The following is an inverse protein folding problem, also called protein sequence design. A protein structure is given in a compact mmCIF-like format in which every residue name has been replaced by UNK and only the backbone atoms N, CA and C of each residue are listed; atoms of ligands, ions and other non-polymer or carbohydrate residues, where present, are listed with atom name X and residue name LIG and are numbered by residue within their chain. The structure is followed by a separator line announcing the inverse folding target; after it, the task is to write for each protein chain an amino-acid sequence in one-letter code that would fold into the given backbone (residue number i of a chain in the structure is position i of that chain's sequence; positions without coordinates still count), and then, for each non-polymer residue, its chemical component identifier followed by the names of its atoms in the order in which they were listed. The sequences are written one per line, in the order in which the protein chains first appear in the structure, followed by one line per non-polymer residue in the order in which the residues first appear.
data_IF_816411305617
#
_entry.id   IF_816411305617
#
_cell.length_a   1.000
_cell.length_b   1.000
_cell.length_c   1.000
_cell.angle_alpha   90.00
_cell.angle_beta   90.00
_cell.angle_gamma   90.00
#
_symmetry.space_group_name_H-M   'P 1'
#
loop_
_entity.id
_entity.type
_entity.pdbx_description
1 polymer ?
#
# COMPACT_ATOMS: atom_id res chain seq x y z
N UNK A 1 20.26 -7.21 -31.46
CA UNK A 1 19.49 -6.08 -31.07
C UNK A 1 20.21 -5.47 -29.64
N UNK A 2 20.72 -4.53 -29.26
CA UNK A 2 21.11 -3.98 -28.04
C UNK A 2 19.69 -3.08 -27.79
N UNK A 3 19.06 -3.81 -27.21
CA UNK A 3 18.02 -3.00 -26.35
C UNK A 3 18.44 -1.70 -25.44
N UNK A 4 18.67 -0.78 -26.12
CA UNK A 4 18.68 0.13 -25.39
C UNK A 4 18.07 0.71 -23.65
N UNK A 5 18.92 0.64 -22.93
CA UNK A 5 18.56 0.16 -21.53
C UNK A 5 17.44 1.68 -21.77
N UNK A 6 16.48 1.60 -20.46
CA UNK A 6 15.73 2.64 -20.27
C UNK A 6 16.34 3.75 -19.50
N UNK A 7 16.14 4.90 -19.93
CA UNK A 7 17.05 6.02 -19.43
C UNK A 7 16.59 5.85 -17.78
N UNK A 8 15.14 6.07 -17.70
CA UNK A 8 14.65 6.09 -16.20
C UNK A 8 13.27 5.03 -16.43
N UNK A 9 13.01 5.28 -14.73
CA UNK A 9 11.72 4.63 -14.44
C UNK A 9 10.48 5.00 -15.61
N UNK A 10 10.39 6.54 -16.14
CA UNK A 10 9.09 6.78 -16.95
C UNK A 10 9.55 6.02 -18.02
N UNK A 11 10.80 6.43 -19.01
CA UNK A 11 10.87 5.73 -20.10
C UNK A 11 10.84 4.21 -19.81
N UNK A 12 11.42 3.82 -18.83
CA UNK A 12 10.73 2.16 -18.83
C UNK A 12 9.35 1.98 -18.55
N UNK A 13 8.10 2.47 -17.92
CA UNK A 13 7.04 2.69 -18.02
C UNK A 13 6.13 3.16 -19.41
N UNK A 14 6.86 4.08 -19.69
CA UNK A 14 6.23 4.50 -20.86
C UNK A 14 5.99 3.09 -22.42
N UNK A 15 7.47 2.36 -22.16
CA UNK A 15 7.31 1.39 -23.89
C UNK A 15 7.45 -0.24 -22.55
N UNK A 16 6.45 -0.20 -21.44
CA UNK A 16 5.54 -1.10 -21.35
C UNK A 16 4.70 -1.70 -22.76
N UNK A 17 4.79 -3.35 -22.52
CA UNK A 17 4.03 -4.27 -23.50
C UNK A 17 2.53 -3.87 -23.17
N UNK A 18 1.33 -3.72 -23.92
CA UNK A 18 -0.18 -3.53 -23.60
C UNK A 18 -0.34 -4.46 -22.75
N UNK A 19 -1.49 -4.93 -21.84
CA UNK A 19 -1.56 -5.79 -21.05
C UNK A 19 -2.55 -7.18 -22.16
N UNK A 20 -2.01 -8.47 -21.59
CA UNK A 20 -2.91 -9.58 -22.65
C UNK A 20 -4.14 -9.75 -22.24
N UNK A 21 -4.40 -9.16 -21.06
CA UNK A 21 -6.16 -9.61 -20.23
C UNK A 21 -6.74 -8.67 -20.63
N UNK A 22 -8.11 -8.79 -20.81
CA UNK A 22 -8.94 -7.06 -20.38
C UNK A 22 -8.90 -6.65 -19.02
N UNK A 23 -9.00 -5.19 -18.96
CA UNK A 23 -9.26 -4.37 -17.71
C UNK A 23 -10.15 -5.40 -16.99
N UNK A 24 -9.82 -5.52 -15.33
CA UNK A 24 -10.44 -6.34 -14.36
C UNK A 24 -11.42 -7.40 -14.39
N UNK A 25 -10.21 -8.34 -15.54
CA UNK A 25 -10.50 -10.01 -15.92
C UNK A 25 -9.89 -10.42 -14.50
N UNK A 26 -8.84 -10.26 -14.11
CA UNK A 26 -7.71 -10.65 -12.69
C UNK A 26 -7.14 -9.98 -12.24
N UNK A 27 -7.11 -10.37 -10.84
CA UNK A 27 -6.44 -9.56 -9.97
C UNK A 27 -4.43 -10.02 -10.23
N UNK A 28 -3.57 -8.99 -10.69
CA UNK A 28 -2.35 -9.45 -10.84
C UNK A 28 -1.60 -7.98 -9.85
N UNK A 29 -0.43 -8.32 -8.95
CA UNK A 29 -0.09 -7.81 -8.30
C UNK A 29 0.88 -7.38 -9.36
N UNK A 30 0.98 -5.49 -9.30
CA UNK A 30 2.62 -4.98 -10.12
C UNK A 30 2.73 -3.42 -9.12
N UNK A 31 4.37 -3.68 -9.36
CA UNK A 31 4.54 -2.46 -8.67
C UNK A 31 4.69 -1.55 -9.59
N UNK A 32 5.05 -1.57 -11.11
CA UNK A 32 4.86 -0.24 -12.46
C UNK A 32 3.70 0.30 -11.98
N UNK A 33 2.60 -0.32 -11.50
CA UNK A 33 1.06 0.50 -11.69
C UNK A 33 1.31 1.53 -10.81
N UNK A 34 2.00 1.26 -9.38
CA UNK A 34 2.05 2.35 -7.96
C UNK A 34 3.06 3.44 -8.89
N UNK A 35 3.84 3.49 -9.42
CA UNK A 35 5.11 3.71 -10.11
C UNK A 35 4.34 4.99 -11.17
N UNK A 36 3.39 4.46 -11.76
CA UNK A 36 2.90 4.96 -12.78
C UNK A 36 1.90 6.19 -12.39
N UNK A 37 1.43 5.77 -11.30
CA UNK A 37 0.16 6.59 -10.63
C UNK A 37 0.93 7.67 -9.59
N UNK A 38 2.20 7.68 -9.17
CA UNK A 38 2.98 8.48 -8.78
C UNK A 38 3.46 9.41 -10.12
N UNK A 39 3.76 9.03 -10.88
CA UNK A 39 3.84 9.75 -12.29
C UNK A 39 2.74 10.83 -12.79
N UNK A 40 1.56 9.95 -12.83
CA UNK A 40 0.10 10.78 -12.97
C UNK A 40 0.31 12.04 -11.79
N UNK A 41 0.62 11.59 -10.67
CA UNK A 41 0.07 12.69 -9.37
C UNK A 41 1.30 14.28 -9.63
N UNK A 42 2.25 13.62 -10.16
CA UNK A 42 3.38 14.73 -10.65
C UNK A 42 2.59 15.60 -11.47
N UNK A 43 2.17 14.71 -12.65
CA UNK A 43 1.63 15.47 -13.95
C UNK A 43 0.35 16.15 -13.79
N UNK A 44 -0.30 15.94 -12.58
CA UNK A 44 -1.73 16.44 -12.29
C UNK A 44 -1.09 17.99 -11.13
N UNK A 45 -0.34 17.54 -10.42
CA UNK A 45 -0.09 18.53 -9.58
C UNK A 45 0.79 19.83 -9.99
N UNK A 46 1.52 19.60 -11.13
CA UNK A 46 2.67 20.13 -11.75
C UNK A 46 3.95 20.33 -10.67
N UNK A 47 3.93 19.15 -9.54
CA UNK A 47 5.09 18.99 -8.98
C UNK A 47 5.50 17.57 -8.81
N UNK A 48 6.96 17.75 -7.94
CA UNK A 48 7.23 16.41 -7.48
C UNK A 48 6.25 15.13 -6.98
N UNK A 49 6.40 14.19 -6.73
CA UNK A 49 5.22 13.45 -6.28
C UNK A 49 5.89 13.48 -4.36
N UNK A 50 6.69 13.52 -4.17
CA UNK A 50 7.68 13.61 -2.87
C UNK A 50 7.14 15.37 -2.03
N UNK A 51 7.03 16.41 -2.72
CA UNK A 51 6.22 17.25 -2.49
C UNK A 51 4.74 17.06 -2.49
N UNK A 52 4.33 16.70 -3.11
CA UNK A 52 2.44 16.66 -3.43
C UNK A 52 2.36 15.54 -2.16
N UNK A 53 2.86 14.33 -1.88
CA UNK A 53 2.77 13.96 -0.54
C UNK A 53 2.85 14.31 0.86
N UNK A 54 3.79 15.22 1.02
CA UNK A 54 3.99 16.20 2.03
C UNK A 54 2.83 17.52 2.20
N UNK A 55 2.35 17.92 1.32
CA UNK A 55 1.82 19.25 1.34
C UNK A 55 -0.11 18.29 1.59
N UNK A 56 0.13 17.30 1.14
CA UNK A 56 -1.26 16.72 1.04
C UNK A 56 -1.89 15.90 2.14
N UNK A 57 -0.64 15.07 2.82
CA UNK A 57 -0.16 13.96 3.52
C UNK A 57 -0.20 14.24 4.52
N UNK A 58 1.16 14.15 4.38
CA UNK A 58 2.13 14.36 5.45
C UNK A 58 2.57 15.66 6.49
N UNK A 59 2.34 16.86 6.26
CA UNK A 59 1.97 17.97 6.85
C UNK A 59 0.52 17.83 7.96
N UNK A 60 -0.73 17.46 7.06
CA UNK A 60 -1.67 17.46 7.65
C UNK A 60 -1.70 16.63 8.83
N UNK A 61 -1.38 15.40 8.13
CA UNK A 61 -1.51 14.31 9.66
C UNK A 61 -0.50 14.07 10.77
N UNK A 62 0.28 15.57 10.63
CA UNK A 62 1.25 16.29 11.64
C UNK A 62 2.42 15.34 11.61
N UNK A 63 2.79 14.19 10.95
CA UNK A 63 3.93 13.21 10.93
C UNK A 63 5.16 14.07 11.84
N UNK A 64 5.58 13.59 12.38
CA UNK A 64 6.86 14.50 13.41
C UNK A 64 8.71 14.05 12.74
N UNK A 65 8.88 13.04 12.11
CA UNK A 65 10.05 12.58 11.79
C UNK A 65 10.16 12.95 10.17
N UNK A 66 11.30 12.98 10.04
CA UNK A 66 11.81 13.47 8.70
C UNK A 66 11.51 12.10 7.48
N UNK A 67 11.04 11.97 6.96
CA UNK A 67 10.78 10.79 5.70
C UNK A 67 11.66 10.77 4.51
N UNK A 68 12.15 9.68 3.52
CA UNK A 68 12.82 9.76 2.29
C UNK A 68 11.72 8.91 1.37
N UNK A 69 12.06 9.57 0.21
CA UNK A 69 11.76 8.85 -0.97
C UNK A 69 13.01 8.35 -1.69
N UNK A 70 12.67 7.39 -2.57
CA UNK A 70 14.19 7.03 -3.05
C UNK A 70 13.81 7.52 -4.47
N UNK A 71 14.54 8.11 -5.21
CA UNK A 71 14.78 8.53 -6.68
C UNK A 71 15.48 7.63 -7.30
N UNK A 72 14.79 7.53 -9.00
CA UNK A 72 15.84 7.09 -9.47
C UNK A 72 16.80 8.03 -10.59
N UNK A 73 17.85 7.92 -11.15
CA UNK A 73 19.00 8.40 -11.33
C UNK A 73 18.41 9.52 -12.18
N UNK A 74 17.14 10.36 -13.03
CA UNK A 74 16.76 11.19 -13.21
C UNK A 74 15.52 12.10 -12.21
N UNK A 75 15.43 11.75 -11.52
CA UNK A 75 14.63 12.05 -10.08
C UNK A 75 13.14 11.63 -10.23
N UNK A 76 13.10 10.31 -10.35
CA UNK A 76 11.81 10.01 -10.85
C UNK A 76 11.52 9.45 -9.57
N UNK A 77 10.25 9.56 -8.85
CA UNK A 77 9.97 8.92 -7.27
C UNK A 77 9.48 7.62 -7.44
N UNK A 78 10.13 6.45 -6.47
CA UNK A 78 9.37 5.25 -6.24
C UNK A 78 8.39 5.29 -5.38
N UNK A 79 7.15 5.54 -6.04
CA UNK A 79 6.05 5.24 -5.14
C UNK A 79 5.55 3.78 -4.80
N UNK A 80 5.94 3.06 -5.47
CA UNK A 80 5.79 1.46 -5.30
C UNK A 80 6.39 0.88 -4.22
N UNK A 81 6.79 1.64 -3.41
CA UNK A 81 7.78 0.83 -2.32
C UNK A 81 8.80 1.70 -1.34
N UNK A 82 9.02 2.82 -2.05
CA UNK A 82 10.76 3.90 -2.07
C UNK A 82 10.53 4.74 -1.11
N UNK A 83 9.57 4.62 0.46
CA UNK A 83 9.45 5.89 0.73
C UNK A 83 9.80 4.53 2.79
N UNK A 84 10.99 5.84 2.80
CA UNK A 84 11.85 4.96 4.18
C UNK A 84 10.87 6.50 5.67
N UNK A 85 10.32 5.65 6.67
CA UNK A 85 9.34 6.13 7.10
C UNK A 85 9.67 6.19 8.74
N UNK A 86 9.30 7.03 9.56
CA UNK A 86 9.47 6.38 11.25
C UNK A 86 8.70 5.35 11.41
N UNK A 87 8.52 4.00 12.63
CA UNK A 87 7.43 3.79 12.52
C UNK A 87 6.44 4.43 13.54
N UNK A 88 6.52 5.42 14.22
CA UNK A 88 5.79 6.17 14.62
C UNK A 88 4.74 7.16 13.91
N UNK A 89 5.81 7.51 12.93
CA UNK A 89 4.45 8.45 11.26
C UNK A 89 4.24 7.38 10.64
N UNK A 90 5.02 6.11 10.63
CA UNK A 90 3.78 5.27 9.68
C UNK A 90 2.80 4.93 10.37
N UNK A 91 2.93 4.56 12.03
CA UNK A 91 1.66 4.36 12.71
C UNK A 91 0.77 5.49 12.90
N UNK A 92 0.73 6.66 12.35
CA UNK A 92 -0.13 7.82 12.36
C UNK A 92 -1.06 7.69 11.51
N UNK A 93 -0.12 7.62 10.09
CA UNK A 93 -0.83 7.05 8.67
C UNK A 93 -1.23 6.27 8.87
N UNK A 94 -1.22 5.03 9.48
CA UNK A 94 -2.13 3.88 9.76
C UNK A 94 -3.68 4.11 10.45
N UNK A 95 -3.46 4.36 11.69
CA UNK A 95 -4.34 5.22 12.19
C UNK A 95 -5.70 6.10 11.80
N UNK A 96 -4.74 7.06 11.25
CA UNK A 96 -5.30 7.53 10.23
C UNK A 96 -6.50 6.67 8.92
N UNK A 97 -6.00 5.81 8.74
CA UNK A 97 -7.01 4.80 8.18
C UNK A 97 -7.73 4.01 8.64
N UNK A 98 -7.26 3.99 10.00
CA UNK A 98 -8.66 3.16 11.14
C UNK A 98 -9.55 4.31 11.19
N UNK A 99 -9.39 5.97 11.38
CA UNK A 99 -10.09 6.51 11.80
C UNK A 99 -10.69 7.42 10.59
N UNK A 100 -11.15 6.43 9.38
CA UNK A 100 -11.93 7.18 8.04
C UNK A 100 -11.21 8.36 7.48
N UNK A 101 -9.59 8.52 7.81
CA UNK A 101 -9.13 9.54 6.86
C UNK A 101 -9.47 10.53 7.91
N UNK A 102 -9.79 10.74 8.98
CA UNK A 102 -9.86 12.33 9.99
C UNK A 102 -8.63 11.88 11.27
N UNK A 103 -8.38 13.22 11.38
CA UNK A 103 -7.75 13.71 12.68
C UNK A 103 -7.93 14.31 13.46
N UNK A 104 -7.36 14.86 14.46
CA UNK A 104 -7.87 16.12 15.39
C UNK A 104 -7.62 17.47 14.33
N UNK A 105 -7.15 17.36 13.52
CA UNK A 105 -7.25 18.66 12.41
C UNK A 105 -8.22 18.40 11.21
N UNK A 106 -9.20 17.52 11.14
CA UNK A 106 -9.90 17.26 10.14
C UNK A 106 -9.73 16.03 9.43
N UNK A 107 -10.70 15.92 7.96
CA UNK A 107 -10.50 14.99 6.90
C UNK A 107 -9.41 15.33 6.37
N UNK A 108 -8.47 14.45 6.46
CA UNK A 108 -7.42 14.28 5.81
C UNK A 108 -7.36 13.64 4.08
N UNK A 109 -7.96 11.95 4.82
CA UNK A 109 -8.43 11.36 3.30
C UNK A 109 -9.51 11.33 3.40
N UNK A 110 -10.10 11.18 2.02
CA UNK A 110 -11.96 11.49 2.18
C UNK A 110 -12.28 10.03 2.08
N UNK A 111 -12.96 9.97 3.49
CA UNK A 111 -14.24 8.79 4.10
C UNK A 111 -14.40 7.51 2.98
N UNK A 112 -15.00 8.25 1.72
CA UNK A 112 -15.61 7.52 0.97
C UNK A 112 -14.55 6.48 -0.25
N UNK A 113 -13.03 7.04 0.17
CA UNK A 113 -11.80 6.12 -0.34
C UNK A 113 -11.62 5.48 0.52
N UNK A 114 -11.65 5.33 1.85
CA UNK A 114 -11.55 4.52 3.07
C UNK A 114 -12.74 3.40 2.60
N UNK A 115 -13.67 3.85 2.83
CA UNK A 115 -14.90 2.74 2.37
C UNK A 115 -14.95 2.03 1.28
N UNK A 116 -14.34 2.71 0.65
CA UNK A 116 -13.91 1.99 -0.91
C UNK A 116 -13.61 0.49 -1.09
N UNK A 117 -12.29 0.69 -0.10
CA UNK A 117 -11.63 -0.23 0.55
C UNK A 117 -11.54 -1.28 0.97
N UNK A 118 -11.98 -0.82 2.11
CA UNK A 118 -12.64 -1.42 3.82
C UNK A 118 -13.98 -2.45 3.08
N UNK A 119 -15.01 -2.03 2.46
CA UNK A 119 -16.29 -2.32 1.87
C UNK A 119 -16.35 -3.46 0.58
N UNK A 120 -15.07 -3.65 -0.21
CA UNK A 120 -15.30 -4.02 -1.32
C UNK A 120 -16.50 -4.57 -1.61
N UNK A 121 -17.47 -4.12 -2.39
CA UNK A 121 -18.41 -5.04 -3.18
C UNK A 121 -18.02 -5.91 -3.92
N UNK A 122 -17.04 -6.44 -4.63
CA UNK A 122 -17.01 -7.67 -5.35
C UNK A 122 -15.33 -7.65 -5.41
N UNK A 123 -14.84 -8.90 -5.27
CA UNK A 123 -13.49 -10.13 -5.25
C UNK A 123 -13.58 -10.76 -6.21
N UNK A 124 -14.10 -10.72 -7.24
CA UNK A 124 -14.16 -12.10 -8.06
C UNK A 124 -12.95 -11.98 -9.02
N UNK A 125 -12.63 -10.52 -9.58
CA UNK A 125 -11.22 -10.44 -10.32
C UNK A 125 -9.88 -11.51 -8.71
N UNK A 126 -10.08 -10.73 -8.16
CA UNK A 126 -9.08 -11.12 -6.56
C UNK A 126 -9.10 -12.38 -6.54
N UNK A 127 -10.24 -13.38 -6.21
CA UNK A 127 -10.54 -15.13 -6.20
C UNK A 127 -9.89 -15.34 -7.74
N UNK A 128 -9.75 -14.96 -8.82
CA UNK A 128 -9.56 -15.31 -9.93
C UNK A 128 -8.32 -15.44 -10.13
N UNK A 129 -7.25 -14.98 -9.08
CA UNK A 129 -5.81 -15.25 -9.63
C UNK A 129 -5.54 -16.63 -9.35
N UNK A 130 -4.12 -17.25 -10.11
CA UNK A 130 -3.52 -18.93 -10.16
C UNK A 130 -3.72 -19.00 -8.48
N UNK A 131 -2.76 -17.99 -8.37
CA UNK A 131 -1.71 -18.45 -6.95
C UNK A 131 -2.42 -17.70 -5.68
N UNK A 132 -3.58 -18.25 -5.39
CA UNK A 132 -4.34 -17.37 -4.03
C UNK A 132 -3.64 -17.90 -2.83
N UNK A 133 -2.53 -17.08 -2.43
CA UNK A 133 -1.93 -18.06 -1.14
C UNK A 133 -1.96 -16.94 -0.26
N UNK A 134 -2.38 -15.76 -0.07
CA UNK A 134 -2.63 -14.66 0.81
C UNK A 134 -4.29 -14.65 1.21
N UNK A 135 -5.37 -14.54 2.06
CA UNK A 135 -6.47 -14.27 2.34
C UNK A 135 -7.50 -14.89 1.33
N UNK A 136 -7.85 -16.07 1.27
CA UNK A 136 -8.42 -16.72 0.65
C UNK A 136 -10.09 -16.57 0.56
N UNK A 137 -10.29 -15.35 1.57
CA UNK A 137 -11.54 -15.01 2.27
C UNK A 137 -11.60 -13.25 1.88
N UNK A 138 -10.42 -12.58 1.55
CA UNK A 138 -10.28 -11.52 1.67
C UNK A 138 -10.38 -10.95 0.29
N UNK A 139 -10.00 -9.53 -0.43
CA UNK A 139 -9.86 -8.50 -1.38
C UNK A 139 -8.73 -8.16 -1.51
N UNK A 140 -8.39 -7.42 -2.65
CA UNK A 140 -7.47 -6.14 -2.79
C UNK A 140 -7.85 -5.29 -3.74
N UNK A 141 -8.12 -3.94 -2.75
CA UNK A 141 -7.98 -2.86 -3.28
C UNK A 141 -7.54 -1.48 -2.84
N UNK A 142 -7.26 -0.53 -3.62
CA UNK A 142 -6.61 0.63 -3.66
C UNK A 142 -5.46 0.72 -2.85
N UNK A 143 -3.98 -0.53 -3.11
CA UNK A 143 -2.91 -1.18 -2.31
C UNK A 143 -3.64 -1.42 -0.85
N UNK A 144 -4.36 -1.97 -0.84
CA UNK A 144 -4.69 -2.47 0.52
C UNK A 144 -5.29 -4.03 0.54
N UNK A 145 -5.06 -5.11 0.88
CA UNK A 145 -5.69 -6.28 1.32
C UNK A 145 -6.67 -6.24 2.59
N UNK A 146 -7.79 -6.67 2.07
CA UNK A 146 -8.97 -7.20 3.27
C UNK A 146 -8.49 -8.28 3.55
N UNK A 147 -8.53 -8.78 4.87
CA UNK A 147 -8.11 -10.26 5.50
C UNK A 147 -8.80 -11.30 5.17
N UNK A 148 -10.29 -11.01 5.34
CA UNK A 148 -11.08 -11.66 5.70
C UNK A 148 -11.38 -12.65 6.94
N UNK A 149 -10.51 -12.24 8.12
CA UNK A 149 -10.57 -12.87 8.97
C UNK A 149 -11.64 -12.39 9.67
N UNK A 150 -11.87 -10.69 10.27
CA UNK A 150 -12.68 -10.79 10.94
C UNK A 150 -13.36 -9.06 9.90
N UNK A 151 -14.59 -8.53 10.56
CA UNK A 151 -15.21 -7.38 9.93
C UNK A 151 -14.33 -5.98 9.56
N UNK A 152 -14.15 -6.22 8.83
CA UNK A 152 -13.70 -5.09 7.65
C UNK A 152 -12.00 -4.66 8.46
N UNK A 153 -11.11 -5.83 8.92
CA UNK A 153 -10.15 -5.95 9.03
C UNK A 153 -9.29 -5.66 6.93
N UNK A 154 -8.04 -4.63 7.87
CA UNK A 154 -7.44 -4.27 6.75
C UNK A 154 -6.10 -4.21 6.75
N UNK A 155 -5.01 -4.83 5.61
CA UNK A 155 -3.82 -4.69 5.74
C UNK A 155 -2.92 -4.11 4.67
N UNK A 156 -1.53 -3.59 5.07
CA UNK A 156 -0.55 -3.85 3.90
C UNK A 156 0.55 -4.63 4.01
N UNK A 157 0.91 -5.19 3.15
CA UNK A 157 2.07 -5.79 3.06
C UNK A 157 3.77 -5.52 2.05
N UNK A 158 4.26 -5.25 2.90
CA UNK A 158 5.83 -5.09 2.42
C UNK A 158 6.91 -6.32 1.94
N UNK A 159 7.86 -6.05 1.46
CA UNK A 159 9.20 -7.16 1.10
C UNK A 159 10.16 -7.01 2.94
N UNK A 160 10.13 -7.91 2.55
CA UNK A 160 11.31 -8.05 4.43
C UNK A 160 10.83 -8.31 5.25
N UNK A 161 8.96 -8.67 5.54
CA UNK A 161 8.36 -8.82 6.43
C UNK A 161 7.75 -7.42 6.78
N UNK A 162 7.83 -6.16 6.10
CA UNK A 162 6.93 -5.12 6.74
C UNK A 162 5.50 -5.07 6.59
N UNK A 163 4.95 -5.40 7.72
CA UNK A 163 3.24 -4.88 7.97
C UNK A 163 2.71 -3.70 8.55
N UNK A 164 1.09 -3.61 7.96
CA UNK A 164 0.43 -2.79 8.79
C UNK A 164 -0.90 -3.79 9.04
N UNK A 165 -1.15 -3.45 10.07
CA UNK A 165 -2.81 -4.59 10.36
C UNK A 165 -3.54 -3.67 11.33
N UNK A 166 -4.68 -3.25 10.53
CA UNK A 166 -6.01 -2.55 10.85
C UNK A 166 -7.24 -3.61 11.68
N UNK A 167 -7.50 -3.13 12.51
CA UNK A 167 -8.66 -4.07 13.20
C UNK A 167 -9.52 -2.87 13.59
N UNK A 168 -10.78 -2.48 12.72
CA UNK A 168 -11.24 -1.38 13.42
C UNK A 168 -12.34 -1.47 14.43
N UNK A 169 -12.80 -3.23 13.98
CA UNK A 169 -13.85 -3.04 15.48
C UNK A 169 -12.91 -3.18 16.76
N UNK A 170 -11.71 -4.05 17.00
CA UNK A 170 -10.75 -3.37 17.98
C UNK A 170 -10.17 -2.28 18.57
N UNK A 171 -10.65 -1.54 18.02
CA UNK A 171 -9.22 -0.13 17.69
C UNK A 171 -8.05 -0.30 17.58
N UNK A 172 -7.56 -1.84 16.86
CA UNK A 172 -6.22 -1.89 16.74
C UNK A 172 -5.80 -1.85 15.90
N UNK A 173 -4.25 -0.75 15.94
CA UNK A 173 -3.69 -0.99 14.50
C UNK A 173 -1.98 -1.77 14.70
N UNK A 174 -1.44 -2.33 13.88
CA UNK A 174 0.08 -2.51 14.23
C UNK A 174 0.47 -2.26 13.39
N UNK A 175 1.99 -1.96 13.68
CA UNK A 175 3.00 -1.42 12.45
C UNK A 175 4.51 -2.69 13.32
N UNK A 176 4.79 -3.69 12.08
CA UNK A 176 5.70 -4.24 11.91
C UNK A 176 6.96 -4.14 10.87
N UNK A 177 7.68 -3.52 11.75
CA UNK A 177 9.34 -3.15 10.87
C UNK A 177 10.17 -4.53 11.11
N UNK A 178 10.54 -5.09 10.13
CA UNK A 178 11.17 -5.84 10.00
C UNK A 178 12.66 -5.91 8.90
N UNK A 179 13.53 -7.06 8.84
CA UNK A 179 14.79 -7.12 7.96
C UNK A 179 15.27 -8.48 7.89
N UNK A 180 13.91 -8.77 7.34
CA UNK A 180 13.71 -10.81 7.01
C UNK A 180 14.88 -11.02 5.63
N UNK A 181 15.26 -12.04 5.70
CA UNK A 181 16.67 -12.59 4.57
C UNK A 181 15.53 -12.58 3.60
N UNK A 182 14.72 -13.20 3.48
CA UNK A 182 13.82 -13.45 2.46
C UNK A 182 12.51 -12.10 1.92
N UNK A 183 12.80 -11.91 1.00
CA UNK A 183 11.55 -10.70 0.72
C UNK A 183 10.13 -11.04 0.57
N UNK A 184 9.81 -12.19 0.52
CA UNK A 184 8.68 -12.75 0.15
C UNK A 184 9.16 -14.70 1.13
N UNK A 185 8.17 -14.66 2.10
CA UNK A 185 8.09 -16.08 3.01
C UNK A 185 6.95 -15.92 3.79
N UNK A 186 5.89 -17.04 2.90
CA UNK A 186 4.29 -17.05 3.10
C UNK A 186 4.64 -17.85 4.46
N UNK A 187 4.89 -18.87 5.08
CA UNK A 187 4.88 -19.21 6.41
C UNK A 187 5.31 -18.54 7.29
N UNK A 188 5.89 -17.52 7.01
CA UNK A 188 6.25 -16.66 8.42
C UNK A 188 5.27 -15.52 8.36
N UNK A 189 4.34 -14.84 7.03
CA UNK A 189 3.28 -13.67 6.98
C UNK A 189 1.96 -14.71 7.84
N UNK A 190 2.18 -16.07 7.33
CA UNK A 190 0.52 -16.28 7.98
C UNK A 190 1.38 -16.88 9.67
N UNK A 191 1.74 -17.22 10.13
CA UNK A 191 2.69 -16.51 11.83
C UNK A 191 2.29 -15.77 12.14
N UNK A 192 2.37 -14.32 11.71
CA UNK A 192 2.57 -13.20 11.99
C UNK A 192 0.91 -12.33 11.66
N UNK A 193 0.25 -13.38 10.86
CA UNK A 193 -0.91 -12.67 10.89
C UNK A 193 -1.69 -13.62 12.42
N UNK A 194 -1.29 -14.64 12.40
CA UNK A 194 -2.28 -15.44 13.32
C UNK A 194 -1.71 -14.54 14.33
N UNK A 195 -0.45 -14.48 14.71
CA UNK A 195 -0.11 -13.60 15.99
C UNK A 195 -0.66 -12.43 16.15
N UNK A 196 -1.09 -11.70 15.25
CA UNK A 196 -1.60 -10.13 15.40
C UNK A 196 -3.16 -10.52 15.27
N UNK A 197 -3.90 -11.38 14.90
CA UNK A 197 -5.04 -11.66 15.38
C UNK A 197 -5.60 -12.52 17.13
N UNK A 198 -4.17 -13.06 17.42
CA UNK A 198 -4.13 -13.24 18.87
C UNK A 198 -3.67 -12.14 19.98
N UNK A 199 -3.63 -11.53 19.43
CA UNK A 199 -3.35 -10.12 19.79
C UNK A 199 -4.77 -9.24 19.86
N UNK A 200 -5.52 -8.99 18.59
CA UNK A 200 -6.73 -8.39 18.62
C UNK A 200 -7.61 -9.53 19.46
N UNK A 201 -7.41 -10.85 19.76
CA UNK A 201 -8.35 -11.63 20.72
C UNK A 201 -8.43 -11.27 22.13
N UNK A 202 -7.02 -11.28 22.30
CA UNK A 202 -6.71 -10.55 23.80
C UNK A 202 -7.28 -9.23 24.55
N UNK A 203 -6.92 -8.36 23.65
CA UNK A 203 -7.64 -7.28 23.92
C UNK A 203 -8.93 -6.69 24.07
#
# INVERSE_FOLDING_TARGET
CKRDRPQGMYDFLSNLPPAELSHGAKYHYSSPHSDLLGWVIERLANDKYYNVLSKLLFIPSQLQFSSNVTLDRLGASRSAGGISISPYDLLTLAELTRCEGSNNSGNIIPETWIQDFVNPRDNSCYLAQDNLERFPKGNYRSKWYQTGFGENQFCAIGIHGQNIWVNPKKELTIIRMSSASDPINIKTEELMFSVFEEIGNYL
#
